data_IF_179303763228
#
_entry.id   IF_179303763228
#
_cell.length_a   1.000
_cell.length_b   1.000
_cell.length_c   1.000
_cell.angle_alpha   90.00
_cell.angle_beta   90.00
_cell.angle_gamma   90.00
#
_symmetry.space_group_name_H-M   'P 1'
#
loop_
_entity.id
_entity.type
_entity.pdbx_description
1 polymer ?
#
# COMPACT_ATOMS: atom_id res chain seq x y z
N UNK A 1 11.88 56.09 -38.18
CA UNK A 1 11.30 55.58 -36.54
C UNK A 1 11.46 54.30 -36.16
N UNK A 2 11.32 53.18 -36.19
CA UNK A 2 10.52 51.72 -35.82
C UNK A 2 10.65 51.53 -34.72
N UNK A 3 10.02 51.46 -33.66
CA UNK A 3 9.80 50.64 -32.30
C UNK A 3 9.58 49.45 -32.30
N UNK A 4 10.64 48.71 -32.82
CA UNK A 4 10.32 47.00 -32.37
C UNK A 4 10.16 46.67 -30.54
N UNK A 5 8.59 46.60 -30.63
CA UNK A 5 8.46 45.89 -28.87
C UNK A 5 8.54 44.63 -29.01
N UNK A 6 9.10 43.64 -28.34
CA UNK A 6 9.84 41.93 -28.12
C UNK A 6 8.92 42.20 -27.19
N UNK A 7 7.87 41.20 -27.36
CA UNK A 7 7.08 40.62 -26.75
C UNK A 7 7.73 39.72 -25.91
N UNK A 8 8.27 39.08 -24.72
CA UNK A 8 8.66 38.50 -23.69
C UNK A 8 7.35 37.41 -23.19
N UNK A 9 7.40 36.57 -24.19
CA UNK A 9 6.09 35.66 -23.82
C UNK A 9 6.63 34.39 -22.39
N UNK A 10 6.18 35.09 -21.28
CA UNK A 10 6.26 33.76 -20.16
C UNK A 10 5.96 32.95 -20.27
N UNK A 11 6.30 31.51 -20.82
CA UNK A 11 5.52 30.17 -20.44
C UNK A 11 5.81 29.87 -19.29
N UNK A 12 5.19 30.06 -18.48
CA UNK A 12 5.18 29.32 -17.21
C UNK A 12 4.90 27.99 -17.36
N UNK A 13 5.57 27.46 -16.84
CA UNK A 13 5.54 25.82 -16.88
C UNK A 13 4.51 25.30 -15.32
N UNK A 14 3.47 25.11 -15.35
CA UNK A 14 2.42 24.61 -14.29
C UNK A 14 3.39 22.99 -14.17
N UNK A 15 4.15 23.18 -13.06
CA UNK A 15 4.82 21.89 -12.45
C UNK A 15 3.06 21.82 -11.86
N UNK A 16 2.56 20.15 -12.62
CA UNK A 16 1.62 19.77 -11.77
C UNK A 16 2.42 18.95 -10.95
N UNK A 17 2.06 19.31 -9.50
CA UNK A 17 2.44 18.38 -8.36
C UNK A 17 1.59 17.18 -8.44
N UNK A 18 1.98 16.15 -8.37
CA UNK A 18 1.15 15.03 -8.42
C UNK A 18 1.00 15.00 -7.04
N UNK A 19 -0.01 15.50 -6.18
CA UNK A 19 -0.41 15.63 -5.16
C UNK A 19 0.00 13.94 -4.47
N UNK A 20 0.41 14.14 -3.52
CA UNK A 20 0.60 13.28 -2.09
C UNK A 20 -0.87 12.03 -2.21
N UNK A 21 -0.93 11.33 -2.95
CA UNK A 21 -1.89 10.15 -2.18
C UNK A 21 -2.17 9.87 -0.83
N UNK A 22 -3.53 10.06 -0.86
CA UNK A 22 -3.98 10.25 0.58
C UNK A 22 -3.60 8.64 1.17
N UNK A 23 -3.94 8.21 2.45
CA UNK A 23 -3.81 6.78 3.06
C UNK A 23 -5.00 5.79 2.03
N UNK A 24 -6.03 6.32 1.90
CA UNK A 24 -7.15 5.66 1.22
C UNK A 24 -7.22 5.20 -0.29
N UNK A 25 -6.36 6.29 -1.15
CA UNK A 25 -6.28 6.10 -2.50
C UNK A 25 -4.80 5.37 -2.53
N UNK A 26 -3.92 5.41 -1.78
CA UNK A 26 -2.42 3.82 -1.62
C UNK A 26 -3.59 3.04 -1.63
N UNK A 27 -3.51 2.45 -0.51
CA UNK A 27 -4.20 1.16 -0.67
C UNK A 27 -5.44 0.86 -1.62
N UNK A 28 -6.19 2.20 -2.11
CA UNK A 28 -7.07 1.42 -3.58
C UNK A 28 -6.76 1.40 -4.62
N UNK A 29 -5.21 1.79 -4.96
CA UNK A 29 -4.19 1.90 -6.18
C UNK A 29 -3.63 0.39 -6.10
N UNK A 30 -2.90 0.07 -4.74
CA UNK A 30 -2.47 -1.12 -4.71
C UNK A 30 -3.10 -2.28 -5.00
N UNK A 31 -4.70 -2.56 -4.14
CA UNK A 31 -5.32 -3.31 -5.01
C UNK A 31 -5.53 -3.31 -6.65
N UNK A 32 -5.83 -2.27 -6.85
CA UNK A 32 -5.63 -1.93 -8.35
C UNK A 32 -4.55 -2.38 -9.21
N UNK A 33 -3.75 -1.86 -8.93
CA UNK A 33 -2.07 -2.51 -9.43
C UNK A 33 -1.81 -3.92 -9.59
N UNK A 34 -2.41 -4.57 -7.83
CA UNK A 34 -2.07 -6.10 -7.46
C UNK A 34 -2.97 -7.28 -8.63
N UNK A 35 -4.06 -6.55 -8.75
CA UNK A 35 -4.94 -7.40 -10.15
C UNK A 35 -4.53 -7.02 -11.81
N UNK A 36 -3.14 -6.09 -11.87
CA UNK A 36 -2.82 -5.85 -13.27
C UNK A 36 -1.71 -6.85 -13.35
N UNK A 37 -1.18 -6.85 -14.73
CA UNK A 37 0.24 -7.51 -15.22
C UNK A 37 1.18 -7.45 -14.54
N UNK A 38 1.09 -5.86 -13.79
CA UNK A 38 2.60 -5.77 -12.74
C UNK A 38 2.20 -5.83 -11.69
N UNK A 39 2.06 -6.58 -10.89
CA UNK A 39 1.53 -6.79 -9.25
C UNK A 39 2.67 -6.67 -8.65
N UNK A 40 3.01 -5.47 -7.42
CA UNK A 40 3.77 -5.59 -7.08
C UNK A 40 4.29 -6.33 -6.09
N UNK A 41 3.21 -7.77 -5.59
CA UNK A 41 3.89 -9.13 -4.84
C UNK A 41 4.76 -9.49 -5.57
N UNK A 42 5.09 -9.49 -7.38
CA UNK A 42 5.90 -10.12 -7.96
C UNK A 42 6.96 -9.31 -8.49
N UNK A 43 6.50 -7.96 -8.74
CA UNK A 43 7.45 -7.02 -9.01
C UNK A 43 8.02 -6.30 -8.26
N UNK A 44 9.15 -7.25 -6.88
CA UNK A 44 9.51 -6.52 -5.42
C UNK A 44 10.22 -5.32 -5.51
N UNK A 45 10.62 -4.50 -6.57
CA UNK A 45 10.99 -3.40 -6.75
C UNK A 45 9.79 -2.24 -6.85
N UNK A 46 8.39 -2.79 -7.23
CA UNK A 46 7.38 -1.65 -7.08
C UNK A 46 6.96 -1.71 -5.70
N UNK A 47 6.99 -2.89 -4.83
CA UNK A 47 6.86 -2.85 -3.59
C UNK A 47 6.99 -1.78 -2.48
N UNK A 48 7.87 -1.49 -2.75
CA UNK A 48 8.65 0.31 -1.81
C UNK A 48 7.83 1.34 -1.91
N UNK A 49 7.12 1.19 -3.22
CA UNK A 49 5.94 2.50 -3.07
C UNK A 49 4.95 2.19 -2.23
N UNK A 50 4.48 1.01 -1.89
CA UNK A 50 3.48 0.16 -0.92
C UNK A 50 3.87 0.41 0.31
N UNK A 51 5.02 -0.60 0.75
CA UNK A 51 5.54 -0.92 2.14
C UNK A 51 6.28 0.18 2.33
N UNK A 52 6.90 0.30 3.94
CA UNK A 52 7.95 0.95 4.50
C UNK A 52 8.79 -0.04 4.41
N UNK A 53 9.89 0.78 4.84
CA UNK A 53 10.97 -0.18 5.01
C UNK A 53 11.62 -1.69 5.61
N UNK A 54 10.59 -1.08 6.83
CA UNK A 54 10.57 -2.55 7.78
C UNK A 54 10.12 -3.73 7.16
N UNK A 55 9.17 -3.69 6.66
CA UNK A 55 7.74 -4.34 6.11
C UNK A 55 8.48 -4.78 4.84
N UNK A 56 8.85 -4.06 4.32
CA UNK A 56 9.69 -4.79 2.69
C UNK A 56 10.76 -5.35 2.87
N UNK A 57 11.08 -5.01 3.68
CA UNK A 57 12.32 -5.93 4.44
C UNK A 57 12.64 -7.38 4.79
N UNK A 58 11.26 -7.64 5.47
CA UNK A 58 10.88 -8.61 6.01
C UNK A 58 10.28 -9.64 4.64
N UNK A 59 9.65 -8.96 4.11
CA UNK A 59 8.97 -9.19 2.80
C UNK A 59 10.32 -10.20 1.69
N UNK A 60 10.89 -9.12 1.28
CA UNK A 60 11.72 -9.46 0.74
C UNK A 60 12.50 -10.70 1.39
N UNK A 61 13.02 -10.83 2.06
CA UNK A 61 13.32 -11.96 3.54
C UNK A 61 12.85 -13.47 3.21
N UNK A 62 10.86 -13.28 3.21
CA UNK A 62 10.90 -14.42 3.22
C UNK A 62 11.24 -14.85 1.66
N UNK A 63 10.43 -14.29 0.70
CA UNK A 63 10.94 -14.24 -0.37
C UNK A 63 12.08 -14.98 -0.87
N UNK A 64 13.53 -14.56 -0.24
CA UNK A 64 14.40 -14.85 -0.15
C UNK A 64 14.79 -16.30 0.14
N UNK A 65 14.04 -16.76 1.24
CA UNK A 65 14.01 -17.58 2.08
C UNK A 65 13.30 -18.76 1.89
N UNK A 66 12.80 -18.78 0.90
CA UNK A 66 11.31 -19.50 0.29
C UNK A 66 12.31 -20.39 -1.48
N UNK A 67 13.01 -19.60 -1.41
CA UNK A 67 14.04 -19.71 -2.14
C UNK A 67 12.64 -20.65 -3.51
N UNK A 68 12.08 -20.13 -3.59
CA UNK A 68 10.95 -20.66 -5.09
C UNK A 68 9.75 -21.38 -4.46
N UNK A 69 9.96 -21.81 -3.39
CA UNK A 69 8.69 -23.02 -2.91
C UNK A 69 7.86 -21.56 -1.73
N UNK A 70 6.92 -22.31 -0.96
CA UNK A 70 6.06 -21.79 -0.35
C UNK A 70 6.54 -21.12 1.38
N UNK A 71 6.75 -19.67 1.05
CA UNK A 71 7.44 -18.98 2.07
C UNK A 71 6.35 -19.16 3.07
N UNK A 72 6.50 -17.98 4.24
CA UNK A 72 5.40 -17.57 5.79
C UNK A 72 4.28 -17.58 4.93
N UNK A 73 3.76 -17.04 4.15
CA UNK A 73 2.52 -16.82 3.83
C UNK A 73 2.00 -17.68 2.42
N UNK A 74 0.97 -18.28 3.20
CA UNK A 74 0.32 -19.17 3.00
C UNK A 74 -0.90 -19.12 1.93
N UNK A 75 -1.09 -17.31 1.63
CA UNK A 75 -1.72 -17.07 0.48
C UNK A 75 -1.69 -15.68 -0.03
N UNK A 76 -2.82 -14.76 -0.28
CA UNK A 76 -2.34 -13.76 -1.08
C UNK A 76 -2.41 -12.46 0.70
N UNK A 77 -1.45 -11.69 0.47
CA UNK A 77 -1.73 -10.81 1.99
C UNK A 77 -2.68 -9.63 1.76
N UNK A 78 -3.45 -9.73 0.75
CA UNK A 78 -4.01 -8.28 0.64
C UNK A 78 -6.11 -9.08 0.72
N UNK A 79 -5.81 -10.23 0.87
CA UNK A 79 -7.36 -10.74 0.48
C UNK A 79 -7.01 -11.77 2.32
N UNK A 80 -5.74 -12.40 2.48
CA UNK A 80 -6.06 -13.45 3.64
C UNK A 80 -6.61 -14.59 2.91
N UNK A 81 -5.92 -15.02 1.78
CA UNK A 81 -6.98 -16.04 1.33
C UNK A 81 -6.16 -16.89 0.37
N UNK A 82 -6.40 -18.37 -0.05
CA UNK A 82 -5.61 -18.95 -1.26
C UNK A 82 -6.47 -18.79 -2.43
N UNK A 83 -7.82 -18.85 -2.17
CA UNK A 83 -8.84 -19.23 -3.19
C UNK A 83 -9.65 -17.50 -3.11
N UNK A 84 -10.17 -17.37 -3.83
CA UNK A 84 -10.41 -15.64 -4.26
C UNK A 84 -11.58 -15.68 -4.98
N UNK A 85 -12.65 -15.39 -4.72
CA UNK A 85 -13.99 -15.12 -5.42
C UNK A 85 -14.57 -13.44 -4.83
N UNK A 86 -13.85 -12.71 -5.09
CA UNK A 86 -14.34 -11.94 -4.40
C UNK A 86 -15.25 -10.70 -4.58
N UNK A 87 -16.48 -9.80 -4.39
CA UNK A 87 -17.69 -9.27 -4.52
C UNK A 87 -17.70 -8.35 -3.02
N UNK A 88 -18.67 -7.51 -3.74
CA UNK A 88 -18.73 -6.49 -2.54
C UNK A 88 -17.96 -5.69 -1.75
N UNK A 89 -16.98 -5.46 -3.04
CA UNK A 89 -15.26 -4.34 -2.46
C UNK A 89 -15.65 -3.34 -1.96
N UNK A 90 -14.87 -2.60 -0.76
CA UNK A 90 -15.39 -1.64 -0.57
C UNK A 90 -14.06 -0.92 0.04
N UNK A 91 -13.33 0.37 0.13
CA UNK A 91 -12.05 1.06 0.65
C UNK A 91 -12.98 2.18 1.38
N UNK A 92 -12.65 1.74 3.16
CA UNK A 92 -12.86 2.98 4.25
C UNK A 92 -12.67 4.24 4.04
N UNK A 93 -12.91 5.55 4.25
CA UNK A 93 -12.34 6.26 4.75
C UNK A 93 -11.39 6.08 5.99
N UNK A 94 -9.88 7.07 6.11
CA UNK A 94 -8.97 6.79 6.78
C UNK A 94 -9.67 7.16 8.10
N UNK A 95 -8.93 6.14 9.51
CA UNK A 95 -9.11 6.71 10.36
C UNK A 95 -7.61 6.98 10.95
N UNK A 96 -7.22 8.25 11.59
CA UNK A 96 -5.81 8.27 11.63
C UNK A 96 -5.80 8.67 13.42
N UNK A 97 -5.02 8.15 13.98
CA UNK A 97 -4.18 7.97 15.11
C UNK A 97 -3.34 8.75 15.26
N UNK A 98 -2.55 9.96 16.37
CA UNK A 98 -1.64 10.37 16.58
C UNK A 98 -2.22 11.68 16.88
N UNK A 99 -1.64 11.59 18.03
CA UNK A 99 -1.41 13.37 19.04
C UNK A 99 -0.20 13.91 19.05
N UNK A 100 0.17 14.93 19.47
CA UNK A 100 1.38 15.81 19.30
C UNK A 100 2.24 15.26 20.22
N UNK A 101 2.22 14.25 20.81
CA UNK A 101 2.98 13.35 21.96
C UNK A 101 3.44 12.23 21.62
N UNK A 102 3.37 11.87 20.70
CA UNK A 102 3.53 10.40 19.89
C UNK A 102 4.72 10.41 18.34
N UNK A 103 5.68 9.93 18.16
CA UNK A 103 6.64 9.54 17.26
C UNK A 103 5.77 8.77 16.30
N UNK A 104 5.42 9.52 15.40
CA UNK A 104 5.08 9.02 14.12
C UNK A 104 3.56 9.01 13.91
N UNK A 105 2.62 9.68 12.96
CA UNK A 105 1.46 9.81 12.49
C UNK A 105 1.03 8.10 11.86
N UNK A 106 0.16 7.87 12.64
CA UNK A 106 -0.80 6.17 11.91
C UNK A 106 -1.82 6.50 11.38
N UNK A 107 -2.02 6.22 10.21
CA UNK A 107 -3.54 5.81 9.44
C UNK A 107 -3.96 4.39 9.31
N UNK A 108 -5.30 3.89 9.83
CA UNK A 108 -5.91 2.65 9.66
C UNK A 108 -7.26 2.68 8.52
N UNK A 109 -7.13 1.97 7.39
CA UNK A 109 -7.66 1.78 6.13
C UNK A 109 -8.09 0.50 5.94
N UNK A 110 -9.59 0.42 6.31
CA UNK A 110 -9.73 -0.63 7.07
C UNK A 110 -10.72 -1.33 4.92
N UNK A 111 -10.37 -2.53 4.28
CA UNK A 111 -10.74 -2.69 3.37
C UNK A 111 -11.91 -4.28 3.81
N UNK A 112 -13.13 -3.97 3.11
CA UNK A 112 -13.86 -4.88 3.65
C UNK A 112 -14.28 -5.42 2.17
N UNK A 113 -15.03 -7.04 1.81
CA UNK A 113 -15.68 -7.47 0.95
C UNK A 113 -15.94 -9.00 1.36
N UNK A 114 -16.72 -9.68 0.01
CA UNK A 114 -17.30 -10.99 0.45
C UNK A 114 -15.85 -12.05 -0.09
N UNK A 115 -15.35 -13.07 0.77
CA UNK A 115 -14.92 -14.08 -0.35
C UNK A 115 -15.75 -15.18 -0.26
N UNK A 116 -16.21 -15.85 -1.70
CA UNK A 116 -17.00 -16.94 -2.04
C UNK A 116 -17.99 -16.93 -0.65
N UNK A 117 -18.92 -16.23 -0.94
CA UNK A 117 -20.05 -15.25 -0.44
C UNK A 117 -19.73 -14.85 0.92
N UNK A 118 -18.64 -14.86 1.61
CA UNK A 118 -18.39 -14.75 3.16
C UNK A 118 -17.82 -13.79 3.38
N UNK A 119 -18.24 -12.60 4.20
CA UNK A 119 -17.98 -11.02 4.67
C UNK A 119 -15.96 -11.42 4.95
N UNK A 120 -15.30 -10.86 4.61
CA UNK A 120 -14.24 -10.90 5.32
C UNK A 120 -13.74 -9.03 5.28
N UNK A 121 -12.62 -9.29 6.21
CA UNK A 121 -12.18 -7.46 6.42
C UNK A 121 -10.33 -7.94 6.70
N UNK A 122 -10.15 -6.98 6.02
CA UNK A 122 -8.43 -6.18 5.65
C UNK A 122 -8.32 -4.85 6.52
N UNK A 123 -7.15 -4.46 7.36
CA UNK A 123 -6.73 -3.76 8.01
C UNK A 123 -5.52 -2.87 7.53
N UNK A 124 -5.37 -1.72 6.90
CA UNK A 124 -4.01 -1.53 6.67
C UNK A 124 -3.22 -0.53 7.72
N UNK A 125 -2.43 -0.88 7.97
CA UNK A 125 -1.58 -0.32 9.53
C UNK A 125 -0.67 0.90 8.13
N UNK A 126 -0.71 2.35 8.42
CA UNK A 126 -0.05 2.88 7.48
C UNK A 126 0.45 3.83 8.44
N UNK A 127 1.64 4.21 8.43
CA UNK A 127 3.08 5.05 8.64
C UNK A 127 3.30 6.17 7.62
N UNK A 128 3.17 7.40 8.20
CA UNK A 128 3.88 8.58 7.85
C UNK A 128 5.15 8.37 7.25
N UNK A 129 5.74 8.46 6.17
CA UNK A 129 7.32 8.71 5.63
C UNK A 129 7.32 10.35 5.30
N UNK A 130 9.11 10.66 4.72
CA UNK A 130 9.32 11.68 4.06
C UNK A 130 8.91 11.83 2.90
N UNK A 131 8.55 10.64 2.02
CA UNK A 131 8.31 10.24 1.01
C UNK A 131 6.45 10.24 0.63
N UNK A 132 5.69 10.11 1.70
CA UNK A 132 4.65 9.99 1.50
C UNK A 132 4.11 8.53 2.81
N UNK A 133 2.73 8.57 2.81
CA UNK A 133 2.14 7.15 3.26
C UNK A 133 2.67 5.33 2.68
N UNK A 134 3.35 5.23 3.76
CA UNK A 134 3.64 3.82 3.44
C UNK A 134 2.73 2.70 4.75
N UNK A 135 2.78 1.52 3.60
CA UNK A 135 2.19 -0.06 4.59
C UNK A 135 3.41 -0.39 5.24
N UNK A 136 2.93 -0.28 6.94
CA UNK A 136 3.73 -1.01 7.86
C UNK A 136 3.14 -2.11 8.23
N UNK A 137 2.25 -2.55 8.08
CA UNK A 137 1.54 -3.67 8.68
C UNK A 137 0.01 -3.68 8.06
N UNK A 138 -0.53 -4.92 8.04
CA UNK A 138 -1.96 -5.57 7.09
C UNK A 138 -2.48 -6.44 8.15
N UNK A 139 -3.21 -6.34 9.17
CA UNK A 139 -4.13 -6.79 10.05
C UNK A 139 -5.33 -7.71 9.41
N UNK A 140 -5.62 -9.05 10.01
CA UNK A 140 -6.61 -10.17 9.49
C UNK A 140 -7.44 -10.12 10.88
N UNK A 141 -8.68 -10.21 10.60
CA UNK A 141 -10.02 -10.74 11.26
C UNK A 141 -9.59 -11.89 11.79
N UNK A 142 -8.42 -12.75 11.90
CA UNK A 142 -8.32 -13.83 12.83
C UNK A 142 -7.01 -13.46 13.82
N UNK A 143 -6.99 -12.01 14.04
CA UNK A 143 -5.92 -11.43 15.24
C UNK A 143 -4.36 -11.98 14.23
N UNK A 144 -4.28 -12.60 13.17
CA UNK A 144 -2.69 -12.43 12.60
C UNK A 144 -2.52 -10.99 11.96
N UNK A 145 -1.05 -10.61 11.54
CA UNK A 145 -0.99 -9.72 10.59
C UNK A 145 -0.03 -10.04 9.53
N UNK A 146 0.54 -9.45 8.79
CA UNK A 146 1.77 -9.90 7.69
C UNK A 146 2.96 -9.95 8.34
N UNK A 147 3.11 -8.31 9.08
CA UNK A 147 4.41 -8.58 9.95
C UNK A 147 4.54 -9.52 11.06
N UNK A 148 3.71 -9.90 11.35
CA UNK A 148 3.81 -11.23 12.45
C UNK A 148 4.31 -12.56 11.58
N UNK A 149 3.54 -12.50 10.97
CA UNK A 149 3.51 -13.90 9.85
C UNK A 149 4.90 -14.09 9.27
N UNK A 150 5.53 -12.83 8.34
CA UNK A 150 6.98 -12.83 8.14
C UNK A 150 8.27 -12.75 9.41
N UNK A 151 7.42 -12.79 10.38
CA UNK A 151 8.46 -12.26 11.83
C UNK A 151 8.73 -14.10 11.96
N UNK A 152 7.58 -15.06 11.50
CA UNK A 152 7.87 -16.44 12.34
C UNK A 152 8.71 -16.84 11.78
N UNK A 153 8.64 -18.28 11.93
CA UNK A 153 9.88 -19.21 11.78
C UNK A 153 9.38 -19.85 10.19
N UNK A 154 9.95 -19.71 9.28
CA UNK A 154 9.74 -21.19 7.75
C UNK A 154 9.66 -22.15 8.36
#
# INVERSE_FOLDING_TARGET
>A
MFKTILFLLMLTAATAFAGELSPKDLVAQFYQVHRSKHDPLDETQLLGRYFDAALLKLYLKDKREAKGEVGRLDGDPLYNAQDMQISDFSVSAPETTGGPKRTGIEARVTVQFKNIGKPARVIFVLSRTADGWRISDIRYDDGSSLKKILQGKL
#
